data_IF_048475608092
#
_entry.id   IF_048475608092
#
_cell.length_a   1.000
_cell.length_b   1.000
_cell.length_c   1.000
_cell.angle_alpha   90.00
_cell.angle_beta   90.00
_cell.angle_gamma   90.00
#
_symmetry.space_group_name_H-M   'P 1'
#
loop_
_entity.id
_entity.type
_entity.pdbx_description
1 polymer ?
#
# COMPACT_ATOMS: atom_id res chain seq x y z
N UNK A 1 1.94 11.77 -28.12
CA UNK A 1 2.23 12.44 -26.96
C UNK A 1 2.03 11.33 -25.81
N UNK A 2 0.76 9.93 -26.32
CA UNK A 2 0.61 9.34 -24.86
C UNK A 2 1.41 7.97 -24.10
N UNK A 3 2.61 7.67 -24.90
CA UNK A 3 2.87 6.21 -24.28
C UNK A 3 3.48 6.72 -23.12
N UNK A 4 4.37 7.82 -22.73
CA UNK A 4 5.30 8.07 -22.06
C UNK A 4 4.61 8.32 -20.51
N UNK A 5 3.61 8.98 -20.40
CA UNK A 5 2.66 8.89 -19.74
C UNK A 5 2.17 7.79 -18.89
N UNK A 6 1.64 6.77 -19.93
CA UNK A 6 0.75 5.74 -19.21
C UNK A 6 2.10 5.11 -18.32
N UNK A 7 3.32 4.64 -19.13
CA UNK A 7 4.28 4.51 -18.69
C UNK A 7 4.67 4.69 -17.07
N UNK A 8 4.74 6.11 -16.95
CA UNK A 8 5.46 6.85 -15.75
C UNK A 8 4.18 6.38 -14.67
N UNK A 9 2.57 6.47 -15.05
CA UNK A 9 1.72 6.49 -14.53
C UNK A 9 1.72 4.93 -13.62
N UNK A 10 1.76 4.19 -14.78
CA UNK A 10 2.29 2.78 -13.95
C UNK A 10 3.27 2.56 -13.11
N UNK A 11 4.77 3.19 -13.47
CA UNK A 11 5.46 3.06 -12.50
C UNK A 11 5.13 3.66 -11.40
N UNK A 12 4.16 4.52 -10.68
CA UNK A 12 3.93 5.19 -9.85
C UNK A 12 2.91 4.54 -8.85
N UNK A 13 2.35 3.47 -9.99
CA UNK A 13 1.38 2.49 -9.44
C UNK A 13 1.49 1.39 -8.82
N UNK A 14 3.24 0.78 -9.72
CA UNK A 14 3.85 -0.09 -8.86
C UNK A 14 4.63 0.16 -7.45
N UNK A 15 5.07 1.26 -7.63
CA UNK A 15 5.94 2.02 -6.42
C UNK A 15 4.77 2.37 -5.34
N UNK A 16 3.49 2.09 -5.75
CA UNK A 16 2.70 2.20 -4.31
C UNK A 16 2.42 1.41 -4.14
N UNK A 17 1.99 0.32 -4.93
CA UNK A 17 1.53 -1.37 -4.13
C UNK A 17 3.04 -2.06 -3.59
N UNK A 18 4.37 -1.45 -3.83
CA UNK A 18 5.36 -1.87 -3.24
C UNK A 18 5.69 -1.42 -1.63
N UNK A 19 5.47 0.17 -1.67
CA UNK A 19 5.63 0.71 -0.55
C UNK A 19 4.19 0.26 0.53
N UNK A 20 3.19 -0.16 -0.13
CA UNK A 20 2.32 -0.85 0.79
C UNK A 20 2.39 -1.84 0.88
N UNK A 21 2.96 -2.74 0.22
CA UNK A 21 4.02 -4.11 1.40
C UNK A 21 4.95 -3.93 2.16
N UNK A 22 5.55 -2.88 2.13
CA UNK A 22 6.47 -2.70 3.14
C UNK A 22 5.78 -2.16 4.44
N UNK A 23 4.41 -1.22 4.32
CA UNK A 23 3.63 -0.87 5.59
C UNK A 23 2.98 -2.13 6.29
N UNK A 24 2.94 -3.24 5.61
CA UNK A 24 2.67 -4.45 5.70
C UNK A 24 3.28 -4.94 6.61
N UNK A 25 4.83 -5.28 6.37
CA UNK A 25 5.37 -5.78 6.60
C UNK A 25 5.66 -4.96 8.63
N UNK A 26 5.77 -3.54 8.65
CA UNK A 26 6.58 -2.63 9.40
C UNK A 26 4.94 -2.74 10.20
N UNK A 27 3.91 -2.65 9.80
CA UNK A 27 2.29 -2.76 10.79
C UNK A 27 2.55 -4.27 11.30
N UNK A 28 3.23 -5.69 11.00
CA UNK A 28 3.02 -6.88 11.46
C UNK A 28 4.04 -7.26 12.60
N UNK A 29 5.63 -6.17 12.41
CA UNK A 29 6.43 -6.07 13.28
C UNK A 29 6.02 -5.27 14.48
N UNK A 30 5.15 -3.94 13.83
CA UNK A 30 4.98 -2.97 15.19
C UNK A 30 3.83 -3.57 16.09
N UNK A 31 3.08 -3.95 15.34
CA UNK A 31 1.76 -5.16 16.26
C UNK A 31 2.47 -6.35 17.70
N UNK A 32 3.25 -6.38 16.17
CA UNK A 32 3.99 -7.80 17.78
C UNK A 32 4.49 -7.21 18.83
N UNK A 33 5.62 -5.98 18.30
CA UNK A 33 6.33 -5.42 19.44
C UNK A 33 5.09 -4.41 20.10
N UNK A 34 4.20 -4.19 20.13
CA UNK A 34 3.17 -3.29 20.82
C UNK A 34 3.45 -4.01 22.15
N UNK A 35 3.17 -3.09 22.95
CA UNK A 35 3.03 -3.36 24.67
C UNK A 35 2.05 -2.32 24.79
N UNK A 36 1.04 -1.62 24.20
CA UNK A 36 -0.04 -1.16 24.93
C UNK A 36 -1.33 -0.79 23.59
N UNK A 37 -2.67 -0.98 23.90
CA UNK A 37 -3.27 -0.80 22.68
C UNK A 37 -3.36 0.38 21.87
N UNK A 38 -2.79 1.47 22.28
CA UNK A 38 -2.75 2.36 21.10
C UNK A 38 -2.17 2.31 20.45
N UNK A 39 -0.48 1.79 20.59
CA UNK A 39 -0.10 1.03 19.74
C UNK A 39 -0.27 0.09 18.89
N UNK A 40 -1.53 -1.02 19.34
CA UNK A 40 -2.05 -2.10 18.75
C UNK A 40 -2.72 -1.26 17.50
N UNK A 41 -3.71 -0.11 18.13
CA UNK A 41 -4.72 0.48 17.04
C UNK A 41 -4.09 1.14 16.02
N UNK A 42 -2.72 2.00 16.31
CA UNK A 42 -2.27 2.74 15.08
C UNK A 42 -1.75 1.67 13.81
N UNK A 43 -0.88 0.36 14.33
CA UNK A 43 -0.12 -0.64 13.35
C UNK A 43 -1.76 -1.17 12.72
N UNK A 44 -2.48 -1.51 13.51
CA UNK A 44 -4.33 -1.82 13.01
C UNK A 44 -4.25 -0.77 12.05
N UNK A 45 -4.38 0.31 11.91
CA UNK A 45 -4.61 1.32 10.92
C UNK A 45 -3.95 1.68 9.74
N UNK A 46 -2.29 1.17 9.92
CA UNK A 46 -1.33 1.44 9.14
C UNK A 46 -1.70 0.12 8.03
N UNK A 47 -2.05 -1.18 8.54
CA UNK A 47 -2.50 -2.14 8.30
C UNK A 47 -3.65 -1.93 7.26
N UNK A 48 -4.85 -1.58 7.83
CA UNK A 48 -6.12 -1.70 6.67
C UNK A 48 -5.84 -0.10 5.65
N UNK A 49 -4.71 0.93 5.94
CA UNK A 49 -4.85 1.46 4.66
C UNK A 49 -3.57 0.90 3.72
N UNK A 50 -3.04 -0.06 4.09
CA UNK A 50 -1.84 -0.42 3.19
C UNK A 50 -2.82 -1.71 1.78
N UNK A 51 -3.47 -2.18 2.85
CA UNK A 51 -4.56 -2.64 1.68
C UNK A 51 -5.55 -2.27 0.94
N UNK A 52 -6.16 -0.94 1.01
CA UNK A 52 -6.67 -0.02 0.54
C UNK A 52 -5.83 0.31 -0.33
N UNK A 53 -4.68 0.84 -0.54
CA UNK A 53 -3.14 1.32 -1.50
C UNK A 53 -3.51 0.19 -2.54
N UNK A 54 -3.65 -0.82 -2.14
CA UNK A 54 -3.30 -2.03 -2.86
C UNK A 54 -4.48 -2.55 -3.81
N UNK A 55 -5.45 -2.42 -2.75
CA UNK A 55 -7.02 -2.69 -4.18
C UNK A 55 -7.27 -1.61 -4.51
N UNK A 56 -6.98 -0.30 -4.46
CA UNK A 56 -6.65 0.81 -5.50
C UNK A 56 -6.06 0.69 -6.48
N UNK A 57 -4.65 0.53 -6.42
CA UNK A 57 -3.84 0.45 -7.48
C UNK A 57 -3.85 -0.89 -8.45
N UNK A 58 -4.43 -2.09 -7.88
CA UNK A 58 -5.04 -3.23 -8.71
C UNK A 58 -6.16 -2.70 -9.49
N UNK A 59 -7.47 -2.06 -8.73
CA UNK A 59 -8.51 -1.50 -9.94
C UNK A 59 -7.97 -0.67 -11.14
N UNK A 60 -6.80 0.17 -10.64
CA UNK A 60 -6.47 1.02 -11.48
C UNK A 60 -5.78 0.56 -12.82
N UNK A 61 -4.92 -0.87 -12.62
CA UNK A 61 -4.61 -1.19 -13.18
C UNK A 61 -4.98 -2.27 -14.33
N UNK A 62 -6.29 -3.02 -13.68
CA UNK A 62 -7.26 -3.58 -14.62
C UNK A 62 -8.32 -3.10 -15.28
N UNK A 63 -8.51 -2.04 -15.15
CA UNK A 63 -9.27 -0.99 -15.77
C UNK A 63 -8.35 -0.50 -17.12
N UNK A 64 -7.54 -0.79 -17.59
CA UNK A 64 -6.48 -1.01 -18.44
C UNK A 64 -6.27 -2.29 -19.34
N UNK A 65 -6.94 -2.79 -18.59
CA UNK A 65 -6.86 -4.17 -19.47
C UNK A 65 -8.05 -4.15 -20.27
#
# INVERSE_FOLDING_TARGET
MSDKYVCIRDRHIYKAIELANELLDVSVDGTREAKDDSSMIFFGIVRDYAFKIKKLADEVLKKKE
#
